data_IF_508106388935
#
_entry.id   IF_508106388935
#
_cell.length_a   1.000
_cell.length_b   1.000
_cell.length_c   1.000
_cell.angle_alpha   90.00
_cell.angle_beta   90.00
_cell.angle_gamma   90.00
#
_symmetry.space_group_name_H-M   'P 1'
#
loop_
_entity.id
_entity.type
_entity.pdbx_description
1 polymer ?
#
# COMPACT_ATOMS: atom_id res chain seq x y z
N UNK A 1 -4.97 45.98 -18.24
CA UNK A 1 -3.17 45.27 -17.37
C UNK A 1 -2.80 45.24 -15.92
N UNK A 2 -3.65 44.37 -15.35
CA UNK A 2 -2.56 43.45 -14.10
C UNK A 2 -3.97 42.51 -13.41
N UNK A 3 -3.05 41.46 -13.75
CA UNK A 3 -3.93 40.17 -13.31
C UNK A 3 -3.81 39.80 -11.82
N UNK A 4 -5.16 40.08 -10.94
CA UNK A 4 -5.08 39.38 -9.79
C UNK A 4 -5.08 37.70 -9.93
N UNK A 5 -4.34 37.18 -9.95
CA UNK A 5 -3.83 35.65 -10.10
C UNK A 5 -3.70 35.79 -7.89
N UNK A 6 -4.94 35.14 -8.15
CA UNK A 6 -5.13 34.26 -6.39
C UNK A 6 -4.44 33.32 -5.91
N UNK A 7 -3.85 33.92 -5.25
CA UNK A 7 -2.60 34.02 -4.37
C UNK A 7 -3.01 32.27 -3.08
N UNK A 8 -3.22 31.31 -3.69
CA UNK A 8 -4.29 30.86 -2.58
C UNK A 8 -4.21 28.97 -2.35
N UNK A 9 -3.48 28.96 -3.33
CA UNK A 9 -2.65 27.11 -3.36
C UNK A 9 -1.24 27.06 -2.80
N UNK A 10 -0.58 28.19 -2.05
CA UNK A 10 0.79 27.87 -1.70
C UNK A 10 0.80 28.27 -0.82
N UNK A 11 -0.32 27.21 0.99
CA UNK A 11 0.28 26.85 1.94
C UNK A 11 1.57 25.79 2.37
N UNK A 12 2.46 26.64 1.99
CA UNK A 12 3.97 25.93 1.71
C UNK A 12 3.85 25.50 3.28
N UNK A 13 3.90 24.27 3.78
CA UNK A 13 4.84 23.65 5.03
C UNK A 13 5.99 24.43 4.91
N UNK A 14 6.22 25.55 6.10
CA UNK A 14 7.59 25.86 6.31
C UNK A 14 8.43 24.91 6.72
N UNK A 15 9.46 24.53 6.42
CA UNK A 15 10.39 23.19 6.94
C UNK A 15 10.88 23.71 8.84
N UNK A 16 10.72 24.97 8.49
CA UNK A 16 11.17 25.67 10.09
C UNK A 16 10.25 25.55 10.94
N UNK A 17 8.95 25.66 11.02
CA UNK A 17 7.82 25.09 11.75
C UNK A 17 7.86 24.26 12.54
N UNK A 18 8.95 24.36 13.84
CA UNK A 18 9.07 23.30 14.85
C UNK A 18 7.49 22.50 15.29
N UNK A 19 6.38 23.27 15.57
CA UNK A 19 5.02 22.80 15.89
C UNK A 19 4.16 22.16 15.19
N UNK A 20 5.11 22.41 13.70
CA UNK A 20 4.53 21.18 12.63
C UNK A 20 4.87 19.69 12.66
N UNK A 21 6.24 20.29 13.20
CA UNK A 21 6.91 18.79 13.40
C UNK A 21 6.63 17.97 14.57
N UNK A 22 6.36 18.50 15.36
CA UNK A 22 5.73 18.11 16.84
C UNK A 22 4.69 17.79 16.66
N UNK A 23 4.25 17.69 16.00
CA UNK A 23 2.35 17.41 15.65
C UNK A 23 2.23 16.23 15.23
N UNK A 24 3.19 16.16 13.97
CA UNK A 24 3.68 14.83 12.99
C UNK A 24 4.12 13.83 13.76
N UNK A 25 4.79 13.97 15.03
CA UNK A 25 5.67 12.84 16.00
C UNK A 25 4.37 12.63 16.92
N UNK A 26 3.35 14.02 17.47
CA UNK A 26 2.84 13.08 18.38
C UNK A 26 1.38 12.42 17.68
N UNK A 27 1.30 12.84 16.42
CA UNK A 27 0.57 12.25 15.73
C UNK A 27 0.76 10.58 15.29
N UNK A 28 1.83 10.40 14.77
CA UNK A 28 2.90 9.04 14.54
C UNK A 28 2.71 8.27 15.34
N UNK A 29 3.17 8.62 16.80
CA UNK A 29 3.69 7.74 18.12
C UNK A 29 2.64 7.16 18.50
N UNK A 30 1.67 7.39 18.76
CA UNK A 30 0.84 6.07 19.63
C UNK A 30 0.40 5.22 18.29
N UNK A 31 0.65 5.27 16.74
CA UNK A 31 -0.01 4.45 15.97
C UNK A 31 1.15 3.60 15.77
N UNK A 32 2.37 4.03 15.79
CA UNK A 32 3.70 3.35 15.71
C UNK A 32 3.80 2.31 16.80
N UNK A 33 3.20 2.79 18.42
CA UNK A 33 3.65 2.26 19.13
C UNK A 33 2.33 1.11 19.19
N UNK A 34 1.27 1.38 18.65
CA UNK A 34 0.54 -0.06 18.23
C UNK A 34 0.88 -0.99 17.31
N UNK A 35 1.67 -0.22 16.73
CA UNK A 35 2.66 -1.57 15.63
C UNK A 35 3.39 -2.08 16.19
N UNK A 36 4.43 -1.94 17.02
CA UNK A 36 5.26 -2.13 17.79
C UNK A 36 4.93 -3.46 18.73
N UNK A 37 3.90 -2.68 19.48
CA UNK A 37 3.19 -3.83 20.76
C UNK A 37 2.64 -5.05 19.80
N UNK A 38 1.90 -4.72 18.31
CA UNK A 38 1.29 -6.00 17.56
C UNK A 38 2.46 -6.83 17.07
N UNK A 39 3.96 -6.37 16.88
CA UNK A 39 4.69 -7.21 15.76
C UNK A 39 5.31 -8.30 16.47
N UNK A 40 5.41 -9.09 17.55
CA UNK A 40 5.90 -9.91 17.93
C UNK A 40 7.42 -10.34 17.71
N UNK A 41 8.20 -9.58 17.70
CA UNK A 41 9.28 -9.32 17.34
C UNK A 41 9.72 -9.39 18.95
N UNK A 42 10.41 -11.02 19.36
CA UNK A 42 11.02 -11.29 20.38
C UNK A 42 11.76 -9.88 21.31
N UNK A 43 12.79 -9.21 19.91
CA UNK A 43 14.20 -8.82 20.67
C UNK A 43 13.54 -7.41 21.32
N UNK A 44 12.04 -7.06 20.52
CA UNK A 44 11.86 -5.41 21.27
C UNK A 44 11.01 -5.46 22.34
N UNK A 45 10.55 -7.13 23.17
CA UNK A 45 10.08 -6.79 23.69
C UNK A 45 10.61 -6.30 25.63
N UNK A 46 10.14 -5.33 26.40
CA UNK A 46 10.56 -4.14 27.46
C UNK A 46 11.28 -3.38 26.62
N UNK A 47 11.42 -3.02 25.64
CA UNK A 47 11.92 -1.80 24.62
C UNK A 47 10.71 -1.81 23.58
N UNK A 48 9.65 -1.38 23.92
CA UNK A 48 8.66 -1.41 22.83
C UNK A 48 8.52 0.09 22.50
N UNK A 49 8.43 0.63 23.74
CA UNK A 49 8.62 2.16 23.72
C UNK A 49 9.79 3.22 23.09
N UNK A 50 10.40 2.22 23.15
CA UNK A 50 11.92 2.89 22.49
C UNK A 50 12.13 2.66 21.06
N UNK A 51 11.72 1.52 20.24
CA UNK A 51 11.62 0.84 19.13
C UNK A 51 9.95 1.80 18.42
N UNK A 52 9.41 1.98 18.97
CA UNK A 52 8.50 3.16 18.55
C UNK A 52 8.87 4.82 18.47
N UNK A 53 9.96 5.41 19.20
CA UNK A 53 10.16 6.43 19.48
C UNK A 53 11.23 6.52 18.24
N UNK A 54 11.83 5.55 18.32
CA UNK A 54 13.04 5.69 17.20
C UNK A 54 12.63 5.77 15.69
N UNK A 55 11.07 4.36 15.45
CA UNK A 55 10.47 4.36 14.19
C UNK A 55 9.69 5.92 13.92
N UNK A 56 9.46 6.94 14.96
CA UNK A 56 8.95 7.54 14.95
C UNK A 56 9.21 8.86 14.64
N UNK A 57 10.45 8.74 14.78
CA UNK A 57 11.82 10.15 14.94
C UNK A 57 12.04 9.93 13.56
N UNK A 58 12.55 8.79 12.99
CA UNK A 58 13.54 8.41 11.58
C UNK A 58 12.27 8.52 10.67
N UNK A 59 11.00 8.73 11.01
CA UNK A 59 9.80 8.93 10.22
C UNK A 59 9.43 10.28 9.68
N UNK A 60 9.32 11.30 10.90
CA UNK A 60 9.73 12.51 10.55
C UNK A 60 11.00 13.24 10.06
N UNK A 61 12.22 12.58 10.96
CA UNK A 61 13.13 13.15 9.96
C UNK A 61 13.09 13.10 8.33
N UNK A 62 13.24 11.88 7.78
CA UNK A 62 12.57 11.49 6.33
C UNK A 62 11.61 12.24 5.83
N UNK A 63 10.35 12.53 6.04
CA UNK A 63 9.19 13.15 5.72
C UNK A 63 9.66 14.96 6.20
N UNK A 64 10.47 15.07 6.36
CA UNK A 64 11.09 16.55 6.42
C UNK A 64 12.42 16.53 5.45
N UNK A 65 13.12 15.58 5.10
CA UNK A 65 13.97 15.61 3.89
C UNK A 65 13.50 15.50 3.16
N UNK A 66 12.39 14.87 2.46
CA UNK A 66 11.34 14.80 1.48
C UNK A 66 10.81 16.55 1.50
N UNK A 67 10.20 17.25 2.01
CA UNK A 67 10.08 18.20 2.20
C UNK A 67 10.80 19.20 1.69
N UNK A 68 12.35 19.23 2.25
CA UNK A 68 13.16 19.61 1.74
C UNK A 68 13.37 19.45 0.10
N UNK A 69 13.76 18.32 -0.29
CA UNK A 69 13.39 17.99 -2.05
C UNK A 69 12.21 18.54 -2.41
N UNK A 70 11.24 18.29 -2.45
CA UNK A 70 10.07 18.93 -2.68
C UNK A 70 9.90 20.60 -3.04
N UNK A 71 10.54 21.25 -1.73
CA UNK A 71 10.54 22.73 -2.07
C UNK A 71 11.87 23.00 -3.11
N UNK A 72 12.46 22.16 -3.34
CA UNK A 72 13.87 22.74 -3.95
C UNK A 72 13.54 22.36 -5.28
N UNK A 73 11.90 21.75 -5.52
CA UNK A 73 11.78 21.35 -6.73
C UNK A 73 12.59 19.62 -7.06
N UNK A 74 13.27 18.70 -6.61
CA UNK A 74 13.74 17.78 -6.93
C UNK A 74 12.46 16.21 -6.87
N UNK A 75 11.75 16.70 -5.99
CA UNK A 75 10.52 15.69 -6.02
C UNK A 75 9.02 16.30 -6.19
N UNK A 76 7.88 15.25 -6.31
CA UNK A 76 7.02 15.87 -6.71
C UNK A 76 6.44 16.41 -5.20
N UNK A 77 5.31 17.49 -4.69
CA UNK A 77 4.87 18.32 -4.41
C UNK A 77 4.18 17.58 -3.45
N UNK A 78 4.06 17.79 -1.80
CA UNK A 78 3.67 16.96 -1.12
C UNK A 78 2.18 17.42 -0.58
N UNK A 79 0.66 16.50 -1.18
CA UNK A 79 -0.39 16.26 -0.81
C UNK A 79 -1.39 16.76 0.42
N UNK A 80 -0.26 15.92 1.38
CA UNK A 80 -0.18 15.69 2.80
C UNK A 80 0.92 14.87 3.50
N UNK A 81 0.88 16.08 4.71
CA UNK A 81 2.36 15.47 5.33
C UNK A 81 2.07 14.51 6.03
N UNK A 82 1.09 14.22 6.58
CA UNK A 82 0.50 12.61 7.96
C UNK A 82 0.41 12.14 6.89
N UNK A 83 0.05 12.16 5.59
CA UNK A 83 0.06 10.61 4.94
C UNK A 83 1.17 10.01 4.28
N UNK A 84 2.19 11.49 3.74
CA UNK A 84 3.57 11.10 3.19
C UNK A 84 4.17 10.42 4.93
N UNK A 85 4.33 10.96 5.89
CA UNK A 85 4.83 11.00 6.96
C UNK A 85 4.71 9.10 8.01
N UNK A 86 2.84 8.70 7.28
CA UNK A 86 2.53 7.25 7.67
C UNK A 86 3.03 6.55 6.86
N UNK A 87 3.22 7.01 5.00
CA UNK A 87 3.75 5.74 4.29
C UNK A 87 5.48 5.53 4.55
N UNK A 88 6.14 6.69 5.57
CA UNK A 88 7.55 6.39 5.63
C UNK A 88 7.68 5.70 6.67
N UNK A 89 6.98 6.04 8.19
CA UNK A 89 6.57 5.14 9.38
C UNK A 89 6.46 3.30 8.86
N UNK A 90 5.37 3.32 8.44
CA UNK A 90 5.11 2.03 8.01
C UNK A 90 5.73 1.18 7.22
N UNK A 91 6.90 1.54 6.13
CA UNK A 91 7.96 1.06 5.28
C UNK A 91 8.76 0.95 6.38
N UNK A 92 9.31 1.95 7.24
CA UNK A 92 10.44 1.50 7.94
C UNK A 92 10.43 0.74 9.20
N UNK A 93 8.90 0.73 9.57
CA UNK A 93 8.55 -0.57 10.47
C UNK A 93 8.61 -1.60 9.99
N UNK A 94 8.72 -1.66 8.90
CA UNK A 94 7.89 -3.28 8.12
C UNK A 94 9.76 -3.73 7.71
N UNK A 95 10.29 -2.84 7.39
CA UNK A 95 12.02 -3.08 7.11
C UNK A 95 12.72 -3.36 8.49
N UNK A 96 12.46 -2.60 9.28
CA UNK A 96 12.92 -3.00 10.81
C UNK A 96 12.26 -4.27 11.43
N UNK A 97 11.36 -4.57 11.49
CA UNK A 97 10.55 -6.09 11.85
C UNK A 97 12.08 -7.14 11.09
N UNK A 98 11.59 -6.44 9.43
CA UNK A 98 11.99 -7.90 8.85
C UNK A 98 13.55 -8.21 8.90
N UNK A 99 14.25 -7.07 9.06
CA UNK A 99 15.61 -7.27 10.04
C UNK A 99 15.60 -7.80 11.29
N UNK A 100 15.25 -7.24 12.24
CA UNK A 100 15.40 -7.83 13.57
C UNK A 100 14.55 -8.95 13.61
N UNK A 101 13.85 -9.65 13.40
CA UNK A 101 12.89 -11.10 12.94
C UNK A 101 14.18 -11.72 12.55
N UNK A 102 15.10 -11.37 11.42
CA UNK A 102 15.90 -12.51 11.10
C UNK A 102 17.28 -12.57 11.76
N UNK A 103 17.65 -11.66 12.67
CA UNK A 103 18.74 -11.78 13.54
C UNK A 103 18.39 -12.39 14.73
N UNK A 104 17.15 -12.91 14.88
CA UNK A 104 16.90 -14.11 15.79
C UNK A 104 17.24 -15.70 15.42
N UNK A 105 17.72 -16.13 14.13
CA UNK A 105 18.46 -16.63 13.67
C UNK A 105 19.71 -16.27 12.86
N UNK A 106 20.76 -16.44 13.67
CA UNK A 106 21.30 -17.67 14.10
C UNK A 106 22.25 -18.49 15.36
N UNK A 107 21.35 -18.94 16.00
CA UNK A 107 22.01 -19.35 17.55
C UNK A 107 21.27 -20.70 17.70
N UNK A 108 20.96 -21.21 17.09
CA UNK A 108 19.92 -22.58 17.48
C UNK A 108 21.03 -24.29 16.60
N UNK A 109 22.05 -23.74 15.59
CA UNK A 109 22.95 -24.84 15.18
C UNK A 109 24.19 -25.04 15.69
N UNK A 110 24.72 -24.79 16.74
CA UNK A 110 25.36 -24.94 17.50
C UNK A 110 25.44 -24.82 19.12
N UNK A 111 25.05 -25.96 19.37
CA UNK A 111 25.58 -26.65 20.61
C UNK A 111 24.13 -28.10 20.63
N UNK A 112 25.19 -29.51 20.33
CA UNK A 112 24.58 -30.80 21.12
C UNK A 112 24.84 -30.34 22.43
N UNK A 113 23.54 -30.37 23.36
CA UNK A 113 23.42 -30.77 24.65
C UNK A 113 22.34 -31.41 24.77
N UNK A 114 22.40 -32.73 25.27
CA UNK A 114 21.08 -33.65 25.24
C UNK A 114 20.35 -33.18 26.70
N UNK A 115 19.09 -33.59 26.85
CA UNK A 115 18.33 -33.84 27.96
C UNK A 115 17.31 -32.38 28.68
N UNK A 116 16.58 -32.37 28.57
CA UNK A 116 15.21 -32.52 29.37
C UNK A 116 13.73 -32.08 28.63
N UNK A 117 12.51 -33.10 28.72
CA UNK A 117 11.02 -32.76 28.22
C UNK A 117 11.01 -31.49 28.89
N UNK A 118 9.52 -30.83 28.07
CA UNK A 118 8.57 -30.28 27.54
C UNK A 118 8.26 -29.82 26.76
N UNK A 119 6.65 -30.88 26.54
CA UNK A 119 5.57 -30.45 26.43
C UNK A 119 5.48 -29.44 25.05
N UNK A 120 5.44 -30.83 23.51
CA UNK A 120 4.75 -30.02 22.17
C UNK A 120 3.83 -29.11 22.06
N UNK A 121 3.91 -28.16 21.33
CA UNK A 121 2.57 -28.12 20.69
C UNK A 121 3.11 -27.27 19.34
N UNK A 122 2.40 -28.09 18.16
CA UNK A 122 2.74 -28.67 16.52
C UNK A 122 1.79 -27.57 16.24
N UNK A 123 1.47 -26.34 16.17
CA UNK A 123 0.80 -25.36 15.80
C UNK A 123 1.24 -24.04 15.91
N UNK A 124 1.95 -23.34 14.74
CA UNK A 124 1.91 -22.42 13.89
C UNK A 124 3.52 -22.06 13.11
N UNK A 125 3.04 -23.08 12.00
CA UNK A 125 4.05 -22.48 10.89
C UNK A 125 2.95 -21.91 9.80
N UNK A 126 3.10 -20.71 10.73
CA UNK A 126 2.27 -19.60 9.98
C UNK A 126 3.42 -18.82 8.89
N UNK A 127 3.18 -18.86 7.75
CA UNK A 127 4.12 -17.36 7.19
C UNK A 127 3.90 -16.65 7.60
N UNK A 128 4.38 -15.25 7.22
CA UNK A 128 4.68 -14.16 7.87
C UNK A 128 3.13 -13.31 7.91
N UNK A 129 2.96 -13.72 8.89
CA UNK A 129 1.73 -12.82 9.42
C UNK A 129 1.94 -11.54 9.36
N UNK A 130 1.78 -10.99 8.25
CA UNK A 130 1.26 -9.08 8.58
C UNK A 130 0.34 -9.06 9.45
N UNK A 131 0.27 -8.82 11.03
CA UNK A 131 -0.18 -8.33 11.92
C UNK A 131 -0.78 -6.76 11.46
N UNK A 132 -1.24 -6.71 10.47
CA UNK A 132 -2.15 -5.75 10.08
C UNK A 132 -2.78 -5.42 11.06
N UNK A 133 -2.65 -3.93 11.33
CA UNK A 133 -4.10 -3.27 12.70
C UNK A 133 -5.11 -3.54 11.69
N UNK A 134 -6.45 -4.28 12.49
CA UNK A 134 -7.12 -4.90 12.07
C UNK A 134 -8.28 -3.56 11.90
N UNK A 135 -8.20 -2.09 12.45
CA UNK A 135 -9.08 -1.23 12.15
C UNK A 135 -8.76 -0.35 10.77
N UNK A 136 -6.64 -0.68 10.54
CA UNK A 136 -6.29 0.08 9.44
C UNK A 136 -6.53 -0.79 8.36
N UNK A 137 -6.69 -2.03 8.10
CA UNK A 137 -7.21 -3.64 7.51
C UNK A 137 -8.61 -2.99 7.07
N UNK A 138 -9.60 -2.79 7.74
CA UNK A 138 -10.57 -2.25 7.63
C UNK A 138 -10.85 -1.25 6.65
N UNK A 139 -10.24 0.15 7.04
CA UNK A 139 -9.94 1.02 6.22
C UNK A 139 -9.46 0.53 5.03
N UNK A 140 -8.40 0.26 4.68
CA UNK A 140 -7.79 -0.10 3.51
C UNK A 140 -8.36 -0.83 2.73
N UNK A 141 -9.24 -1.73 3.37
CA UNK A 141 -10.31 -2.80 2.32
C UNK A 141 -10.98 -1.59 2.40
N UNK A 142 -12.05 -0.98 2.96
CA UNK A 142 -13.03 0.27 2.53
C UNK A 142 -12.49 1.14 1.47
N UNK A 143 -11.16 1.85 1.58
CA UNK A 143 -10.65 2.62 0.61
C UNK A 143 -10.55 2.05 -0.86
N UNK A 144 -9.70 0.47 -0.61
CA UNK A 144 -9.78 -0.32 -1.97
C UNK A 144 -11.18 -0.40 -2.33
N UNK A 145 -12.14 -1.60 -1.79
CA UNK A 145 -13.28 -1.61 -2.17
C UNK A 145 -14.13 -0.07 -3.22
N UNK A 146 -13.42 1.14 -2.32
CA UNK A 146 -14.43 2.71 -3.03
C UNK A 146 -13.34 2.46 -4.07
N UNK A 147 -11.99 2.26 -4.50
CA UNK A 147 -11.18 2.68 -5.58
C UNK A 147 -11.88 1.66 -6.27
N UNK A 148 -11.95 0.05 -6.57
CA UNK A 148 -11.77 -0.50 -7.41
C UNK A 148 -13.73 -0.42 -7.86
N UNK A 149 -14.58 0.23 -7.36
CA UNK A 149 -15.69 0.14 -7.53
C UNK A 149 -15.94 1.91 -8.67
N UNK A 150 -14.94 2.38 -7.93
CA UNK A 150 -14.74 3.56 -8.86
C UNK A 150 -14.43 3.52 -10.65
N UNK A 151 -13.76 2.51 -10.41
CA UNK A 151 -12.75 1.85 -11.68
C UNK A 151 -13.79 1.05 -12.54
N UNK A 152 -14.83 0.40 -11.69
CA UNK A 152 -15.47 -0.65 -12.34
C UNK A 152 -16.87 0.82 -13.15
N UNK A 153 -17.45 1.55 -12.37
CA UNK A 153 -18.27 2.75 -13.17
C UNK A 153 -17.44 3.28 -14.10
N UNK A 154 -15.99 3.75 -13.94
CA UNK A 154 -15.34 4.80 -15.19
C UNK A 154 -15.27 3.49 -16.55
N UNK A 155 -14.79 2.20 -16.12
CA UNK A 155 -15.10 1.07 -16.89
C UNK A 155 -16.02 1.19 -18.17
N UNK A 156 -17.23 1.33 -17.45
CA UNK A 156 -18.75 1.10 -17.74
C UNK A 156 -18.65 2.08 -19.23
N UNK A 157 -18.18 3.48 -19.40
CA UNK A 157 -17.90 4.20 -20.02
C UNK A 157 -17.10 4.22 -21.25
N UNK A 158 -15.91 3.03 -20.91
CA UNK A 158 -15.16 2.91 -21.75
C UNK A 158 -15.92 2.60 -23.42
N UNK A 159 -14.65 2.74 -24.17
CA UNK A 159 -15.07 2.32 -25.63
C UNK A 159 -14.99 0.63 -25.63
N UNK A 160 -16.40 0.09 -26.64
CA UNK A 160 -16.08 -0.77 -26.42
C UNK A 160 -15.26 -2.16 -26.31
N UNK A 161 -13.74 -1.66 -27.57
CA UNK A 161 -13.07 -2.70 -27.84
C UNK A 161 -11.75 -2.15 -26.70
N UNK A 162 -11.88 -1.05 -26.24
CA UNK A 162 -10.91 -0.60 -24.93
C UNK A 162 -11.32 -1.37 -23.35
N UNK A 163 -12.67 -1.57 -23.19
CA UNK A 163 -13.14 -2.29 -22.79
C UNK A 163 -13.08 -3.92 -22.42
N UNK A 164 -13.52 -4.29 -24.03
CA UNK A 164 -13.16 -5.57 -23.96
C UNK A 164 -11.88 -6.02 -23.93
N UNK A 165 -10.52 -5.56 -24.57
CA UNK A 165 -9.89 -5.82 -24.02
C UNK A 165 -8.94 -5.92 -22.51
N UNK A 166 -9.30 -4.48 -21.87
CA UNK A 166 -9.16 -4.72 -20.51
C UNK A 166 -9.42 -5.97 -19.93
N UNK A 167 -10.93 -5.75 -19.81
CA UNK A 167 -11.54 -6.98 -19.22
C UNK A 167 -11.09 -8.41 -19.44
N UNK A 168 -10.76 -8.72 -20.75
CA UNK A 168 -10.05 -9.82 -21.10
C UNK A 168 -8.81 -10.33 -20.68
N UNK A 169 -8.01 -9.20 -20.16
CA UNK A 169 -6.86 -9.08 -19.72
C UNK A 169 -7.36 -9.52 -17.91
N UNK A 170 -7.77 -8.28 -17.57
CA UNK A 170 -8.56 -8.68 -16.14
C UNK A 170 -9.36 -10.27 -15.93
N UNK A 171 -10.22 -10.62 -16.71
CA UNK A 171 -10.35 -12.23 -16.36
C UNK A 171 -9.34 -13.54 -16.92
N UNK A 172 -8.21 -12.95 -17.23
CA UNK A 172 -7.15 -13.91 -17.90
C UNK A 172 -6.47 -14.01 -16.42
N UNK A 173 -6.30 -12.80 -15.78
CA UNK A 173 -5.58 -12.86 -14.59
C UNK A 173 -5.85 -12.72 -13.45
N UNK A 174 -7.07 -13.04 -13.50
CA UNK A 174 -8.32 -13.33 -12.32
C UNK A 174 -8.27 -14.88 -12.13
N UNK A 175 -7.97 -15.30 -10.56
CA UNK A 175 -8.04 -16.75 -10.26
C UNK A 175 -9.63 -16.48 -9.75
N UNK A 176 -10.57 -17.09 -10.61
CA UNK A 176 -12.21 -17.40 -10.47
C UNK A 176 -12.30 -18.94 -9.37
N UNK A 177 -12.11 -18.02 -7.88
CA UNK A 177 -12.09 -19.33 -6.90
C UNK A 177 -13.59 -19.56 -6.75
N UNK A 178 -14.12 -20.09 -5.43
CA UNK A 178 -15.11 -20.24 -4.82
C UNK A 178 -16.03 -19.15 -4.46
N UNK A 179 -15.50 -18.63 -4.29
CA UNK A 179 -15.65 -17.06 -3.55
C UNK A 179 -15.75 -15.56 -4.36
N UNK A 180 -16.19 -14.60 -4.86
CA UNK A 180 -16.16 -13.86 -5.84
C UNK A 180 -14.96 -12.71 -5.05
N UNK A 181 -13.84 -12.26 -5.78
CA UNK A 181 -12.86 -11.22 -5.53
C UNK A 181 -13.56 -9.88 -5.70
N UNK A 182 -12.91 -9.21 -5.01
CA UNK A 182 -13.68 -7.69 -4.81
C UNK A 182 -13.55 -7.02 -6.49
N UNK A 183 -12.81 -7.22 -6.88
CA UNK A 183 -13.32 -6.66 -8.31
C UNK A 183 -14.30 -7.64 -8.93
N UNK A 184 -14.38 -8.72 -8.97
CA UNK A 184 -15.80 -9.50 -9.67
C UNK A 184 -17.37 -8.94 -8.84
N UNK A 185 -17.42 -8.23 -7.58
CA UNK A 185 -17.96 -7.66 -7.29
C UNK A 185 -18.33 -6.59 -7.57
N UNK A 186 -17.42 -5.86 -7.31
CA UNK A 186 -17.55 -4.17 -7.92
C UNK A 186 -18.42 -4.12 -9.32
N UNK A 187 -17.02 -5.44 -10.16
CA UNK A 187 -17.71 -5.14 -11.84
C UNK A 187 -19.31 -5.34 -11.89
N UNK A 188 -19.76 -6.85 -11.24
CA UNK A 188 -21.17 -6.83 -11.28
C UNK A 188 -21.97 -6.08 -10.45
N UNK A 189 -21.81 -5.39 -9.67
CA UNK A 189 -22.66 -4.03 -9.08
C UNK A 189 -22.58 -3.32 -10.82
N UNK A 190 -21.49 -3.09 -11.31
CA UNK A 190 -21.30 -2.05 -12.54
C UNK A 190 -22.11 -2.92 -13.73
N UNK A 191 -22.64 -3.77 -13.56
CA UNK A 191 -23.36 -4.51 -14.62
C UNK A 191 -22.51 -5.24 -16.16
N UNK A 192 -21.47 -5.70 -15.21
CA UNK A 192 -20.18 -5.98 -15.44
C UNK A 192 -20.17 -7.42 -15.39
N UNK A 193 -20.46 -8.56 -16.04
CA UNK A 193 -19.93 -10.26 -15.61
C UNK A 193 -18.56 -10.25 -16.54
N UNK A 194 -17.83 -10.20 -15.01
CA UNK A 194 -16.19 -10.15 -15.67
C UNK A 194 -15.63 -11.56 -16.30
N UNK A 195 -16.39 -12.74 -15.89
CA UNK A 195 -16.39 -14.43 -16.30
C UNK A 195 -16.51 -14.57 -17.68
N UNK A 196 -17.57 -13.66 -18.25
CA UNK A 196 -17.88 -13.77 -19.87
C UNK A 196 -17.02 -13.03 -20.79
N UNK A 197 -15.57 -12.50 -20.16
CA UNK A 197 -14.82 -11.84 -20.62
C UNK A 197 -13.22 -13.07 -20.65
N UNK A 198 -13.42 -14.18 -20.08
CA UNK A 198 -12.20 -14.89 -19.91
C UNK A 198 -12.23 -15.39 -21.33
N UNK A 199 -11.41 -15.40 -22.33
CA UNK A 199 -10.98 -15.77 -23.39
C UNK A 199 -9.72 -15.66 -23.80
N UNK A 200 -9.17 -16.98 -24.52
CA UNK A 200 -8.00 -17.26 -24.89
C UNK A 200 -7.42 -15.80 -25.95
N UNK A 201 -6.08 -15.18 -25.76
CA UNK A 201 -5.71 -14.20 -26.30
C UNK A 201 -5.32 -13.88 -27.36
N UNK A 202 -5.28 -13.53 -28.35
CA UNK A 202 -5.32 -13.35 -29.80
C UNK A 202 -3.37 -13.83 -30.45
N UNK A 203 -3.69 -15.17 -30.63
CA UNK A 203 -2.09 -15.49 -31.25
C UNK A 203 -1.32 -15.07 -32.62
N UNK A 204 -2.36 -14.83 -33.17
CA UNK A 204 -2.01 -13.72 -34.51
C UNK A 204 -1.00 -12.51 -34.07
N UNK A 205 0.08 -12.45 -35.21
CA UNK A 205 0.61 -11.24 -34.27
C UNK A 205 0.12 -9.87 -34.73
N UNK A 206 -0.74 -9.90 -36.33
CA UNK A 206 -1.62 -8.35 -36.35
C UNK A 206 -2.64 -7.69 -35.33
N UNK A 207 -3.20 -9.21 -34.81
CA UNK A 207 -4.40 -9.00 -33.76
C UNK A 207 -3.64 -9.04 -32.28
N UNK A 208 -2.51 -9.17 -31.58
CA UNK A 208 -1.69 -9.29 -30.93
C UNK A 208 -1.41 -8.01 -30.73
N UNK A 209 -0.76 -7.06 -31.60
CA UNK A 209 -0.51 -6.40 -31.63
C UNK A 209 -1.70 -5.27 -31.59
N UNK A 210 -2.80 -5.25 -31.98
CA UNK A 210 -4.18 -4.04 -31.91
C UNK A 210 -4.43 -4.45 -30.80
N UNK A 211 -4.82 -5.51 -30.26
CA UNK A 211 -4.93 -6.03 -28.40
C UNK A 211 -4.30 -5.31 -27.40
N UNK A 212 -2.97 -5.27 -27.70
CA UNK A 212 -1.82 -4.57 -27.06
C UNK A 212 -1.99 -3.28 -26.93
N UNK A 213 -2.07 -2.41 -27.91
CA UNK A 213 -2.36 -1.07 -28.03
C UNK A 213 -3.79 -0.81 -27.54
N UNK A 214 -4.86 -1.32 -27.75
CA UNK A 214 -6.08 -1.30 -27.03
C UNK A 214 -6.21 -0.95 -25.65
N UNK A 215 -4.99 -2.17 -24.97
CA UNK A 215 -4.67 -2.61 -23.74
C UNK A 215 -3.92 -1.22 -23.15
N UNK A 216 -2.96 -0.69 -23.81
CA UNK A 216 -2.14 0.21 -23.23
C UNK A 216 -2.76 1.38 -23.01
N UNK A 217 -3.80 2.14 -23.94
CA UNK A 217 -5.02 2.78 -24.38
C UNK A 217 -5.83 2.89 -22.80
N UNK A 218 -6.33 1.66 -23.03
CA UNK A 218 -7.67 1.88 -21.84
C UNK A 218 -6.76 1.61 -20.16
N UNK A 219 -5.81 0.99 -20.26
CA UNK A 219 -5.09 0.78 -18.76
C UNK A 219 -4.42 2.99 -18.22
N UNK A 220 -4.01 3.63 -19.70
CA UNK A 220 -3.53 4.74 -19.32
C UNK A 220 -4.59 5.76 -19.24
N UNK A 221 -5.79 5.58 -19.93
CA UNK A 221 -7.26 6.19 -19.69
C UNK A 221 -7.51 5.94 -18.11
N UNK A 222 -7.81 4.35 -17.36
CA UNK A 222 -8.33 4.54 -16.62
C UNK A 222 -7.42 5.07 -15.61
N UNK A 223 -6.02 5.11 -15.50
CA UNK A 223 -5.12 5.70 -14.77
C UNK A 223 -5.23 7.51 -14.39
N UNK A 224 -5.79 7.97 -15.19
CA UNK A 224 -6.02 9.34 -15.68
C UNK A 224 -7.66 9.53 -15.20
N UNK A 225 -8.43 8.84 -15.59
CA UNK A 225 -10.18 9.35 -14.99
C UNK A 225 -10.03 8.46 -12.88
N UNK A 226 -9.29 7.66 -13.05
CA UNK A 226 -8.91 7.12 -11.77
C UNK A 226 -8.41 8.15 -10.40
N UNK A 227 -7.65 8.86 -10.66
CA UNK A 227 -6.48 9.74 -10.10
C UNK A 227 -7.20 11.30 -10.22
N UNK A 228 -8.36 11.61 -10.32
CA UNK A 228 -9.39 12.94 -10.12
C UNK A 228 -10.04 12.71 -9.18
#
# INVERSE_FOLDING_TARGET
MKAHTDDTAALRYQPDDEATWHDLYTWLFPRVEKWVRNASVNAWYGQQREVSEDITQEAVLRTFRYCQRAVHGEVRPIDSLKSLGKTIAQNYFRDRRKKDWNLVRPAQESENTEGFLEVSSPLERSAPSQVVDPSQVAVDRVMLTTVISMAARILVKFPPGQRAALLTDLANITDFGEYPTLLEQALAEAGIELKAYQHPLPTEPGEKNRHAALLSIAYKRLRREVAV
#
